data_IF_870572820042
#
_entry.id   IF_870572820042
#
_cell.length_a   1.000
_cell.length_b   1.000
_cell.length_c   1.000
_cell.angle_alpha   90.00
_cell.angle_beta   90.00
_cell.angle_gamma   90.00
#
_symmetry.space_group_name_H-M   'P 1'
#
loop_
_entity.id
_entity.type
_entity.pdbx_description
1 polymer ?
#
# COMPACT_ATOMS: atom_id res chain seq x y z
N UNK A 1 -22.23 -32.75 -1.07
CA UNK A 1 -22.24 -32.04 -1.72
C UNK A 1 -22.32 -31.56 -2.86
N UNK A 2 -23.54 -31.07 -3.38
CA UNK A 2 -24.19 -30.77 -4.58
C UNK A 2 -24.04 -29.03 -5.03
N UNK A 3 -22.73 -29.45 -5.94
CA UNK A 3 -22.58 -27.82 -6.58
C UNK A 3 -23.34 -27.15 -7.57
N UNK A 4 -24.28 -26.50 -7.00
CA UNK A 4 -25.00 -25.65 -8.01
C UNK A 4 -24.24 -24.70 -8.67
N UNK A 5 -24.33 -24.69 -10.02
CA UNK A 5 -23.88 -23.72 -10.99
C UNK A 5 -24.84 -22.52 -11.37
N UNK A 6 -24.63 -21.81 -10.61
CA UNK A 6 -26.05 -20.68 -10.68
C UNK A 6 -25.83 -19.63 -12.06
N UNK A 7 -26.36 -19.40 -12.62
CA UNK A 7 -26.28 -18.48 -14.04
C UNK A 7 -26.77 -17.17 -13.76
N UNK A 8 -26.66 -15.77 -13.12
CA UNK A 8 -27.47 -15.31 -12.97
C UNK A 8 -26.94 -13.72 -12.02
N UNK A 9 -27.12 -12.82 -11.98
CA UNK A 9 -26.50 -11.51 -11.46
C UNK A 9 -27.27 -11.90 -10.22
N UNK A 10 -26.51 -11.07 -8.90
CA UNK A 10 -27.00 -11.04 -7.93
C UNK A 10 -26.61 -9.94 -7.63
N UNK A 11 -28.20 -9.53 -6.68
CA UNK A 11 -28.42 -8.08 -6.40
C UNK A 11 -28.32 -8.22 -4.52
N UNK A 12 -28.09 -8.00 -4.07
CA UNK A 12 -27.62 -7.32 -2.56
C UNK A 12 -28.31 -5.98 -2.20
N UNK A 13 -28.85 -5.86 -0.90
CA UNK A 13 -29.13 -4.36 -0.31
C UNK A 13 -28.06 -4.76 1.25
N UNK A 14 -27.78 -3.38 1.49
CA UNK A 14 -26.83 -3.49 2.57
C UNK A 14 -26.79 -2.37 3.69
N UNK A 15 -26.70 -2.08 4.54
CA UNK A 15 -26.32 -0.85 5.27
C UNK A 15 -25.23 -0.41 5.51
N UNK A 16 -24.28 -1.33 5.17
CA UNK A 16 -22.86 -1.52 5.32
C UNK A 16 -22.31 -2.02 3.96
N UNK A 17 -20.88 -1.41 4.19
CA UNK A 17 -20.29 -1.79 3.07
C UNK A 17 -19.82 -3.67 3.56
N UNK A 18 -20.03 -4.04 2.34
CA UNK A 18 -19.64 -5.76 2.59
C UNK A 18 -18.01 -6.23 3.36
N UNK A 19 -18.17 -6.73 4.23
CA UNK A 19 -16.56 -7.22 4.53
C UNK A 19 -16.52 -8.37 4.04
N UNK A 20 -15.46 -8.87 2.89
CA UNK A 20 -14.71 -9.80 2.08
C UNK A 20 -13.43 -10.09 3.08
N UNK A 21 -12.88 -11.51 3.44
CA UNK A 21 -11.73 -12.17 3.25
C UNK A 21 -11.01 -12.13 2.19
N UNK A 22 -11.31 -12.66 0.88
CA UNK A 22 -11.37 -12.28 -0.42
C UNK A 22 -10.77 -10.69 -0.85
N UNK A 23 -9.47 -10.40 -0.84
CA UNK A 23 -9.20 -9.01 -1.45
C UNK A 23 -8.70 -9.21 -2.92
N UNK A 24 -9.05 -10.08 -3.45
CA UNK A 24 -8.20 -10.42 -4.90
C UNK A 24 -9.27 -9.23 -5.96
N UNK A 25 -8.59 -8.66 -6.47
CA UNK A 25 -8.98 -8.02 -7.82
C UNK A 25 -10.29 -9.00 -8.71
N UNK A 26 -10.00 -9.95 -8.81
CA UNK A 26 -11.07 -10.86 -9.44
C UNK A 26 -12.39 -10.92 -8.30
N UNK A 27 -12.37 -10.56 -7.40
CA UNK A 27 -13.93 -10.38 -6.89
C UNK A 27 -14.05 -9.10 -6.85
N UNK A 28 -13.60 -7.92 -6.71
CA UNK A 28 -13.86 -6.25 -6.84
C UNK A 28 -13.93 -6.22 -8.38
N UNK A 29 -13.68 -6.75 -9.07
CA UNK A 29 -13.84 -6.96 -10.93
C UNK A 29 -15.70 -7.47 -10.93
N UNK A 30 -16.38 -7.96 -9.94
CA UNK A 30 -17.81 -8.37 -10.08
C UNK A 30 -18.92 -7.44 -9.07
N UNK A 31 -17.85 -6.47 -8.36
CA UNK A 31 -18.69 -5.59 -7.46
C UNK A 31 -19.17 -4.25 -8.40
N UNK A 32 -20.71 -4.24 -8.51
CA UNK A 32 -21.18 -2.93 -8.69
C UNK A 32 -21.76 -1.85 -7.78
N UNK A 33 -21.22 -1.36 -6.88
CA UNK A 33 -22.24 -0.66 -5.43
C UNK A 33 -22.50 0.44 -6.32
N UNK A 34 -23.78 0.26 -5.84
CA UNK A 34 -25.03 1.14 -6.17
C UNK A 34 -25.22 2.60 -5.06
N UNK A 35 -24.74 3.41 -4.56
CA UNK A 35 -25.30 4.22 -3.19
C UNK A 35 -26.50 4.60 -3.42
N UNK A 36 -27.20 4.33 -2.41
CA UNK A 36 -28.42 5.49 -1.93
C UNK A 36 -28.14 6.76 -1.09
N UNK A 37 -27.69 7.63 -1.32
CA UNK A 37 -27.60 8.79 -0.49
C UNK A 37 -28.49 9.37 0.30
N UNK A 38 -29.79 9.61 -0.56
CA UNK A 38 -31.31 10.06 -0.10
C UNK A 38 -31.44 9.00 1.13
N UNK A 39 -32.01 9.96 2.28
CA UNK A 39 -32.56 9.45 3.33
C UNK A 39 -33.87 10.08 3.48
N UNK A 40 -35.11 9.53 3.43
CA UNK A 40 -36.23 10.21 3.27
C UNK A 40 -36.73 9.73 5.34
N UNK A 41 -36.86 10.60 6.09
CA UNK A 41 -37.27 9.87 7.30
C UNK A 41 -38.52 10.67 7.73
N UNK A 42 -39.56 11.04 8.42
CA UNK A 42 -40.16 11.67 9.20
C UNK A 42 -41.31 12.32 8.35
N UNK A 43 -41.41 13.68 8.19
CA UNK A 43 -42.57 13.92 7.18
C UNK A 43 -42.19 14.33 5.44
N UNK A 44 -40.80 13.49 4.93
CA UNK A 44 -40.62 13.49 3.68
C UNK A 44 -40.64 11.85 3.55
N UNK A 45 -40.91 11.03 4.59
CA UNK A 45 -41.28 9.51 4.29
C UNK A 45 -42.63 9.16 3.16
N UNK A 46 -42.64 8.73 2.38
CA UNK A 46 -43.97 8.44 1.83
C UNK A 46 -44.16 6.91 2.22
N UNK A 47 -44.82 5.79 3.00
CA UNK A 47 -45.35 5.02 3.45
C UNK A 47 -46.10 4.11 2.06
N UNK A 48 -46.81 5.16 1.44
CA UNK A 48 -47.72 4.78 0.51
C UNK A 48 -46.82 3.73 -1.08
N UNK A 49 -45.69 4.51 -0.70
CA UNK A 49 -44.81 4.11 -2.09
C UNK A 49 -44.61 2.64 -2.08
N UNK A 50 -44.17 2.11 -0.03
CA UNK A 50 -43.76 0.68 -0.50
C UNK A 50 -45.19 -0.26 -0.04
N UNK A 51 -45.86 0.35 0.77
CA UNK A 51 -47.13 -0.78 0.87
C UNK A 51 -47.71 -0.63 -0.47
N UNK A 52 -48.37 0.22 -1.17
CA UNK A 52 -49.30 0.27 -1.89
C UNK A 52 -49.23 0.86 -2.98
N UNK A 53 -48.29 1.61 -3.45
CA UNK A 53 -48.16 2.15 -5.51
C UNK A 53 -47.31 1.27 -5.98
N UNK A 54 -45.98 0.60 -5.27
CA UNK A 54 -45.26 -0.39 -5.97
C UNK A 54 -46.54 -1.75 -6.53
N UNK A 55 -47.24 -1.94 -5.77
CA UNK A 55 -48.38 -3.04 -6.06
C UNK A 55 -49.47 -3.26 -6.80
N UNK A 56 -49.70 -1.99 -7.64
CA UNK A 56 -50.74 -1.33 -8.02
C UNK A 56 -50.29 -2.14 -9.49
N UNK A 57 -51.53 -2.81 -10.42
CA UNK A 57 -51.10 -3.70 -11.73
C UNK A 57 -50.44 -2.77 -12.69
N UNK A 58 -51.17 -1.30 -12.77
CA UNK A 58 -50.54 -0.23 -13.91
C UNK A 58 -49.16 -0.06 -13.79
N UNK A 59 -48.66 0.16 -12.48
CA UNK A 59 -47.36 0.21 -12.05
C UNK A 59 -46.17 -1.02 -12.75
N UNK A 60 -47.03 -1.98 -12.32
CA UNK A 60 -46.27 -2.70 -12.28
C UNK A 60 -46.02 -3.14 -13.94
N UNK A 61 -47.34 -3.21 -14.90
CA UNK A 61 -47.60 -2.93 -16.44
C UNK A 61 -46.56 -2.11 -17.11
N UNK A 62 -45.99 -1.42 -16.14
CA UNK A 62 -45.34 0.08 -17.01
C UNK A 62 -43.66 -0.21 -16.25
N UNK A 63 -43.43 -0.98 -15.55
CA UNK A 63 -41.78 -1.38 -15.04
C UNK A 63 -41.58 -2.28 -16.27
N UNK A 64 -42.65 -3.65 -16.34
CA UNK A 64 -42.47 -4.85 -17.14
C UNK A 64 -42.32 -4.13 -18.34
N UNK A 65 -43.05 -3.56 -19.14
CA UNK A 65 -42.98 -3.16 -20.53
C UNK A 65 -42.03 -2.08 -20.74
N UNK A 66 -41.64 -1.12 -20.01
CA UNK A 66 -40.14 -0.34 -20.05
C UNK A 66 -38.96 -1.59 -20.26
N UNK A 67 -39.13 -2.73 -19.23
CA UNK A 67 -37.73 -3.15 -19.23
C UNK A 67 -37.61 -3.87 -20.33
N UNK A 68 -39.20 -4.52 -20.91
CA UNK A 68 -39.30 -5.53 -21.82
C UNK A 68 -38.55 -4.07 -23.36
N UNK A 69 -38.92 -3.02 -23.19
CA UNK A 69 -38.28 -2.12 -24.74
C UNK A 69 -36.89 -1.82 -24.28
N UNK A 70 -36.08 -1.95 -23.22
CA UNK A 70 -34.60 -2.04 -22.92
C UNK A 70 -33.95 -2.41 -24.01
N UNK A 71 -32.96 -1.73 -24.66
CA UNK A 71 -31.94 -2.30 -25.55
C UNK A 71 -31.33 -3.18 -24.63
N UNK A 72 -30.91 -4.39 -25.09
CA UNK A 72 -29.84 -4.99 -25.31
C UNK A 72 -28.17 -4.60 -24.54
N UNK A 73 -27.78 -4.69 -23.60
CA UNK A 73 -26.47 -4.32 -23.46
C UNK A 73 -25.35 -5.11 -22.99
N UNK A 74 -23.96 -5.03 -23.84
CA UNK A 74 -23.46 -5.88 -23.16
C UNK A 74 -22.47 -5.74 -22.15
N UNK A 75 -22.43 -4.80 -21.76
CA UNK A 75 -21.68 -4.20 -20.59
C UNK A 75 -22.36 -3.41 -19.26
N UNK A 76 -22.01 -3.52 -18.33
CA UNK A 76 -22.46 -2.49 -17.39
C UNK A 76 -21.94 -0.94 -17.39
N UNK A 77 -22.24 0.19 -17.35
CA UNK A 77 -22.36 1.16 -17.28
C UNK A 77 -21.95 1.76 -15.56
N UNK A 78 -20.79 1.83 -15.24
CA UNK A 78 -19.88 2.23 -14.06
C UNK A 78 -20.05 3.57 -13.60
N UNK A 79 -20.96 4.40 -13.47
CA UNK A 79 -20.67 6.02 -12.99
C UNK A 79 -19.31 5.95 -12.12
N UNK A 80 -19.05 7.20 -11.89
CA UNK A 80 -17.82 7.55 -11.15
C UNK A 80 -18.11 7.34 -9.52
N UNK A 81 -19.24 7.87 -9.58
CA UNK A 81 -19.62 7.51 -8.07
C UNK A 81 -19.23 6.08 -7.51
N UNK A 82 -20.43 5.29 -8.52
CA UNK A 82 -19.79 3.73 -7.88
C UNK A 82 -18.30 3.20 -7.95
N UNK A 83 -17.58 3.49 -8.74
CA UNK A 83 -16.13 3.70 -9.02
C UNK A 83 -15.59 3.75 -7.39
N UNK A 84 -15.42 5.28 -6.94
CA UNK A 84 -15.20 5.79 -5.86
C UNK A 84 -15.65 4.73 -4.70
N UNK A 85 -17.10 4.50 -4.95
CA UNK A 85 -17.41 3.70 -3.81
C UNK A 85 -16.41 2.49 -3.02
N UNK A 86 -16.63 1.79 -4.26
CA UNK A 86 -15.83 0.53 -5.10
C UNK A 86 -14.14 0.49 -4.07
N UNK A 87 -13.95 1.76 -4.89
CA UNK A 87 -12.01 1.89 -4.26
C UNK A 87 -12.28 2.51 -2.39
N UNK A 88 -13.31 3.14 -2.25
CA UNK A 88 -13.69 3.01 -0.56
C UNK A 88 -13.52 1.34 0.41
N UNK A 89 -14.61 1.01 -0.31
CA UNK A 89 -14.32 -0.58 -0.13
C UNK A 89 -13.18 -1.69 -0.08
N UNK A 90 -12.60 -0.86 -1.36
CA UNK A 90 -11.29 -1.43 -1.14
C UNK A 90 -9.93 -1.41 0.31
N UNK A 91 -10.33 -0.49 -0.06
CA UNK A 91 -9.22 0.69 1.40
C UNK A 91 -9.37 -0.04 2.34
N UNK A 92 -10.80 -0.03 3.29
CA UNK A 92 -12.05 -0.51 3.94
C UNK A 92 -11.57 -1.75 4.73
N UNK A 93 -11.67 -2.45 3.42
CA UNK A 93 -11.75 -3.94 3.56
C UNK A 93 -9.69 -4.63 3.47
N UNK A 94 -8.84 -3.23 3.19
CA UNK A 94 -7.90 -3.91 3.21
C UNK A 94 -6.78 -3.35 4.25
N UNK A 95 -6.30 -3.70 5.47
CA UNK A 95 -5.41 -2.99 5.81
C UNK A 95 -3.81 -2.76 6.08
N UNK A 96 -3.59 -3.17 4.89
CA UNK A 96 -1.88 -2.63 4.54
C UNK A 96 -2.13 -1.21 3.33
N UNK A 97 -3.57 -1.00 2.75
CA UNK A 97 -4.08 0.35 1.65
C UNK A 97 -4.43 0.94 2.82
N UNK A 98 -4.92 0.84 3.84
CA UNK A 98 -4.89 1.67 5.16
C UNK A 98 -3.70 2.37 5.39
N UNK A 99 -2.94 1.33 5.89
CA UNK A 99 -1.43 2.03 6.63
C UNK A 99 -1.35 3.07 5.47
N UNK A 100 -1.50 2.50 3.72
CA UNK A 100 -0.44 3.40 3.12
C UNK A 100 -0.88 4.91 2.72
N UNK A 101 -2.56 4.51 3.07
CA UNK A 101 -3.25 6.50 3.01
C UNK A 101 -2.98 7.19 4.31
N UNK A 102 -2.91 6.45 5.36
CA UNK A 102 -2.92 6.94 6.73
C UNK A 102 -1.28 7.53 7.00
N UNK A 103 -0.18 6.43 6.49
CA UNK A 103 0.96 6.30 7.18
C UNK A 103 1.90 7.30 6.16
N UNK A 104 1.70 6.95 4.72
CA UNK A 104 2.62 7.37 3.39
C UNK A 104 2.71 9.25 3.29
N UNK A 105 1.84 9.69 3.74
CA UNK A 105 2.22 11.80 3.60
C UNK A 105 2.47 12.07 5.23
N UNK A 106 2.79 10.67 6.26
CA UNK A 106 3.31 11.20 7.54
C UNK A 106 5.29 11.44 7.52
N UNK A 107 5.26 10.52 6.59
CA UNK A 107 6.87 9.75 7.10
C UNK A 107 8.00 11.32 6.84
N UNK A 108 8.65 11.34 7.38
CA UNK A 108 9.66 12.14 7.09
C UNK A 108 10.79 12.08 6.70
N UNK A 109 11.74 10.64 6.76
CA UNK A 109 12.30 9.90 6.24
C UNK A 109 12.19 9.97 4.18
N UNK A 110 12.86 10.11 3.23
CA UNK A 110 12.65 10.31 2.13
C UNK A 110 13.18 8.68 1.44
N UNK A 111 13.67 7.78 2.36
CA UNK A 111 13.43 6.70 2.08
C UNK A 111 12.53 5.99 3.05
N UNK A 112 12.20 4.71 3.07
CA UNK A 112 11.25 3.71 3.87
C UNK A 112 11.95 2.55 3.30
N UNK A 113 12.78 2.01 4.67
CA UNK A 113 13.26 0.53 4.54
C UNK A 113 12.23 -0.28 4.62
N UNK A 114 12.05 -1.43 3.72
CA UNK A 114 10.81 -2.13 4.03
C UNK A 114 10.62 -2.84 5.35
N UNK A 115 11.87 -3.42 5.78
CA UNK A 115 12.03 -3.38 7.17
C UNK A 115 11.20 -2.63 8.03
N UNK A 116 11.33 -1.60 8.19
CA UNK A 116 11.11 -0.38 8.98
C UNK A 116 9.36 -0.13 8.87
N UNK A 117 8.88 0.11 7.43
CA UNK A 117 7.35 -0.03 7.20
C UNK A 117 6.56 -0.92 7.67
N UNK A 118 7.22 -2.57 7.60
CA UNK A 118 6.33 -3.46 8.15
C UNK A 118 6.86 -3.96 9.45
N UNK A 119 7.74 -3.14 10.12
CA UNK A 119 7.60 -3.20 11.85
C UNK A 119 6.50 -1.90 12.32
N UNK A 120 6.47 -0.90 11.32
CA UNK A 120 5.40 -0.15 11.91
C UNK A 120 4.18 -0.39 11.50
N UNK A 121 3.87 -1.02 10.53
CA UNK A 121 2.41 -1.63 10.02
C UNK A 121 2.23 -2.83 11.11
N UNK A 122 2.97 -3.79 11.93
CA UNK A 122 2.95 -4.69 12.37
C UNK A 122 2.28 -4.01 13.88
N UNK A 123 2.99 -3.16 14.36
CA UNK A 123 2.82 -2.10 15.61
C UNK A 123 1.55 -1.04 15.54
N UNK A 124 0.69 -0.51 14.46
CA UNK A 124 -0.06 -0.24 14.06
C UNK A 124 -1.25 -1.06 14.44
N UNK A 125 -1.44 -2.46 13.51
CA UNK A 125 -2.25 -3.43 13.35
C UNK A 125 -1.97 -3.78 15.01
N UNK A 126 -1.57 -4.28 15.92
CA UNK A 126 -1.86 -4.39 17.39
C UNK A 126 -2.67 -2.98 18.24
N UNK A 127 -2.24 -2.14 17.75
CA UNK A 127 -2.66 -1.19 18.07
C UNK A 127 -4.15 -0.85 17.89
N UNK A 128 -4.35 -0.65 16.62
CA UNK A 128 -5.97 0.06 16.17
C UNK A 128 -6.86 -1.05 16.07
N UNK A 129 -6.23 -2.79 15.42
CA UNK A 129 -7.01 -3.72 15.43
C UNK A 129 -6.54 -4.45 16.24
N UNK A 130 -6.67 -4.95 17.16
CA UNK A 130 -6.34 -6.16 18.19
C UNK A 130 -6.41 -7.28 17.77
N UNK A 131 -8.06 -7.70 17.35
CA UNK A 131 -8.85 -9.28 16.69
C UNK A 131 -7.89 -9.14 15.14
N UNK A 132 -7.20 -8.24 14.41
CA UNK A 132 -6.41 -8.34 13.36
C UNK A 132 -5.51 -9.12 13.21
N UNK A 133 -5.10 -9.79 11.69
CA UNK A 133 -3.68 -10.34 11.79
C UNK A 133 -3.07 -9.79 11.02
N UNK A 134 -1.72 -9.14 11.35
CA UNK A 134 -1.11 -8.46 10.03
C UNK A 134 -0.67 -9.56 8.76
N UNK A 135 -0.79 -9.30 7.76
CA UNK A 135 -0.17 -9.86 6.86
C UNK A 135 0.94 -10.24 6.68
N UNK A 136 1.49 -11.35 6.08
CA UNK A 136 2.88 -11.47 6.37
C UNK A 136 3.98 -10.55 5.14
N UNK A 137 5.07 -10.32 5.92
CA UNK A 137 6.28 -9.14 5.01
C UNK A 137 5.89 -9.25 3.39
N UNK A 138 6.31 -10.50 3.01
CA UNK A 138 6.32 -10.72 1.75
C UNK A 138 4.55 -10.02 0.63
N UNK A 139 3.92 -10.48 1.42
CA UNK A 139 2.28 -10.08 1.08
C UNK A 139 2.18 -8.44 1.24
N UNK A 140 2.41 -7.67 2.75
CA UNK A 140 2.90 -6.45 3.03
C UNK A 140 3.85 -5.82 1.87
N UNK A 141 4.80 -6.27 1.36
CA UNK A 141 5.71 -5.34 0.00
C UNK A 141 5.17 -5.24 -1.11
N UNK A 142 4.38 -6.69 -1.65
CA UNK A 142 3.83 -6.60 -2.59
C UNK A 142 2.36 -5.56 -2.65
N UNK A 143 1.44 -5.50 -1.84
CA UNK A 143 0.75 -4.96 -1.94
C UNK A 143 0.83 -3.23 -1.40
N UNK A 144 1.71 -2.96 -1.02
CA UNK A 144 2.07 -1.45 -0.40
C UNK A 144 2.90 -1.11 -1.95
N UNK A 145 3.96 -2.14 -2.93
CA UNK A 145 4.32 -1.98 -4.34
C UNK A 145 3.24 -1.62 -5.24
N UNK A 146 2.07 -2.46 -5.17
CA UNK A 146 0.74 -2.41 -5.85
C UNK A 146 -0.02 -1.14 -5.79
N UNK A 147 -0.08 -0.80 -4.44
CA UNK A 147 -0.27 0.40 -4.38
C UNK A 147 -0.04 1.49 -5.01
N UNK A 148 1.85 1.64 -4.53
CA UNK A 148 2.30 3.30 -5.19
C UNK A 148 2.39 3.10 -6.59
N UNK A 149 2.60 2.18 -7.31
CA UNK A 149 2.58 1.97 -9.01
C UNK A 149 0.93 2.45 -9.68
N UNK A 150 0.20 1.92 -8.62
CA UNK A 150 -1.31 2.92 -8.72
C UNK A 150 -1.63 3.80 -8.97
N UNK A 151 -0.98 4.86 -8.20
CA UNK A 151 -1.03 6.33 -7.20
C UNK A 151 0.48 6.58 -7.04
N UNK A 152 0.45 7.43 -8.02
CA UNK A 152 1.50 7.95 -8.23
C UNK A 152 1.42 9.40 -7.81
N UNK A 153 0.65 9.74 -7.32
CA UNK A 153 0.08 11.10 -6.91
C UNK A 153 0.39 10.86 -4.95
N UNK A 154 0.52 9.45 -4.66
CA UNK A 154 0.83 9.32 -3.31
C UNK A 154 2.52 10.14 -2.65
N UNK A 155 3.07 10.41 -3.51
CA UNK A 155 4.44 10.87 -3.81
C UNK A 155 5.73 9.83 -3.07
N UNK A 156 5.15 8.61 -3.61
CA UNK A 156 6.34 7.82 -3.27
C UNK A 156 6.11 7.04 -4.63
N UNK A 157 7.49 5.99 -4.93
CA UNK A 157 7.82 5.27 -5.62
C UNK A 157 8.84 4.09 -5.12
N UNK A 158 8.84 2.84 -5.97
CA UNK A 158 9.78 1.70 -6.07
C UNK A 158 10.60 1.87 -6.55
N UNK A 159 12.07 1.98 -6.02
CA UNK A 159 13.02 2.61 -7.13
C UNK A 159 13.73 0.68 -7.50
N UNK A 160 13.34 1.00 -9.10
CA UNK A 160 14.44 -0.41 -9.92
C UNK A 160 15.23 0.05 -10.78
N UNK A 161 15.92 -1.11 -10.96
CA UNK A 161 17.22 -1.30 -11.73
C UNK A 161 16.86 -1.59 -13.43
N UNK A 162 17.72 -1.64 -13.98
CA UNK A 162 17.07 -1.68 -15.76
C UNK A 162 16.98 -2.86 -16.16
N UNK A 163 17.02 -4.15 -15.11
CA UNK A 163 16.67 -5.19 -14.88
C UNK A 163 15.08 -5.27 -14.66
N UNK A 164 14.10 -4.21 -14.05
CA UNK A 164 13.07 -4.06 -13.33
C UNK A 164 12.94 -4.76 -12.20
N UNK A 165 13.95 -5.31 -11.40
CA UNK A 165 13.89 -5.61 -10.02
C UNK A 165 14.09 -4.17 -9.59
N UNK A 166 13.71 -4.47 -8.12
CA UNK A 166 14.09 -3.22 -6.74
C UNK A 166 15.43 -3.19 -6.72
N UNK A 167 15.68 -2.05 -6.67
CA UNK A 167 17.33 -1.96 -6.64
C UNK A 167 17.38 -0.84 -4.64
N UNK A 168 18.35 -1.80 -4.46
CA UNK A 168 19.01 -1.13 -2.83
C UNK A 168 19.36 0.24 -3.75
N UNK A 169 18.71 1.47 -2.40
CA UNK A 169 19.25 2.80 -2.43
C UNK A 169 20.14 2.99 -0.76
N UNK A 170 21.00 4.07 -0.96
CA UNK A 170 21.72 4.62 -0.41
C UNK A 170 21.24 5.30 0.85
N UNK A 171 21.15 4.45 1.92
CA UNK A 171 20.76 5.53 3.33
C UNK A 171 21.29 6.71 3.55
N UNK A 172 22.02 6.92 3.23
CA UNK A 172 22.85 8.49 3.36
C UNK A 172 22.08 9.42 2.91
N UNK A 173 21.63 10.66 3.77
CA UNK A 173 21.11 11.72 3.45
C UNK A 173 19.69 11.30 3.39
N UNK A 174 18.88 10.34 2.85
CA UNK A 174 18.10 9.94 2.61
C UNK A 174 17.15 9.30 4.25
N UNK A 175 17.81 8.93 4.77
CA UNK A 175 17.07 8.65 6.11
C UNK A 175 18.29 9.61 7.45
N UNK A 176 17.75 10.99 7.92
CA UNK A 176 18.13 11.69 8.96
C UNK A 176 17.68 11.90 9.81
N UNK A 177 18.28 11.83 11.02
CA UNK A 177 17.12 11.88 12.14
C UNK A 177 16.47 10.72 12.77
N UNK A 178 15.81 11.28 13.90
CA UNK A 178 14.78 10.01 14.08
C UNK A 178 12.95 10.39 13.45
N UNK A 179 12.63 9.33 13.15
CA UNK A 179 11.44 9.12 12.48
C UNK A 179 10.30 9.30 13.41
N UNK A 180 9.28 10.32 13.73
CA UNK A 180 8.58 10.69 14.45
C UNK A 180 7.92 9.13 14.81
N UNK A 181 6.82 8.51 13.41
CA UNK A 181 5.94 7.33 13.87
C UNK A 181 6.99 6.46 14.64
N UNK A 182 8.47 6.19 14.31
CA UNK A 182 8.96 5.70 15.58
C UNK A 182 9.13 5.23 16.59
N UNK A 183 9.04 7.12 17.14
CA UNK A 183 8.85 7.24 18.44
C UNK A 183 7.09 6.95 18.83
N UNK A 184 6.29 6.76 18.03
CA UNK A 184 4.93 7.10 18.38
C UNK A 184 4.81 6.01 18.76
N UNK A 185 4.73 4.67 17.98
CA UNK A 185 4.91 3.16 17.90
C UNK A 185 5.89 2.46 18.84
N UNK A 186 6.50 3.02 19.55
CA UNK A 186 7.64 2.32 20.49
C UNK A 186 8.66 1.63 19.52
N UNK A 187 9.10 2.16 18.65
CA UNK A 187 10.11 1.44 17.29
C UNK A 187 11.25 1.39 18.38
N UNK A 188 11.89 1.58 19.02
CA UNK A 188 12.98 1.93 19.85
C UNK A 188 14.26 0.99 19.20
N UNK A 189 14.30 0.01 18.09
CA UNK A 189 15.24 -0.52 17.54
C UNK A 189 15.55 0.90 16.22
N UNK A 190 14.60 1.45 15.70
CA UNK A 190 14.93 2.12 14.93
C UNK A 190 15.39 3.68 15.25
N UNK A 191 15.27 3.89 16.68
CA UNK A 191 15.60 5.84 16.89
C UNK A 191 17.53 5.64 16.89
N UNK A 192 17.63 6.51 16.92
CA UNK A 192 19.21 7.44 17.32
C UNK A 192 19.38 7.12 18.65
N UNK A 193 19.46 5.95 19.25
CA UNK A 193 19.86 5.73 20.61
C UNK A 193 21.09 6.04 20.74
N UNK A 194 22.09 6.43 21.23
CA UNK A 194 23.32 6.98 20.96
C UNK A 194 23.94 5.33 21.89
N UNK A 195 24.61 4.33 21.46
CA UNK A 195 25.40 3.49 22.10
C UNK A 195 26.25 4.03 23.26
N UNK A 196 25.98 3.76 24.55
CA UNK A 196 26.89 4.06 25.89
C UNK A 196 28.47 3.24 25.60
N UNK A 197 29.27 4.18 24.80
CA UNK A 197 30.61 3.56 24.54
C UNK A 197 31.00 4.04 22.98
N UNK A 198 31.39 5.43 22.87
CA UNK A 198 32.39 6.26 22.51
C UNK A 198 32.60 5.66 20.69
N UNK A 199 31.78 4.66 19.91
CA UNK A 199 32.08 4.42 18.70
C UNK A 199 31.56 5.62 17.69
N UNK A 200 32.44 6.56 16.57
CA UNK A 200 31.98 7.45 15.83
C UNK A 200 31.09 7.08 15.11
N UNK A 201 29.49 7.21 15.42
CA UNK A 201 28.74 6.85 14.04
C UNK A 201 28.70 8.64 13.75
N UNK A 202 28.04 8.37 12.30
CA UNK A 202 27.04 9.82 11.33
C UNK A 202 26.48 10.19 12.90
N UNK A 203 26.02 11.48 13.16
CA UNK A 203 25.46 12.29 13.92
C UNK A 203 23.68 11.64 12.83
N UNK A 204 23.04 11.32 13.42
CA UNK A 204 21.76 11.22 12.78
C UNK A 204 21.15 10.40 11.54
N UNK A 205 21.57 9.06 12.37
CA UNK A 205 21.42 7.72 11.02
C UNK A 205 20.99 6.58 12.59
N UNK A 206 19.50 6.36 12.13
CA UNK A 206 19.42 5.75 13.34
C UNK A 206 20.07 3.83 13.42
N UNK A 207 20.08 3.62 14.39
CA UNK A 207 21.13 2.45 15.30
C UNK A 207 20.74 0.84 14.23
N UNK A 208 19.67 0.34 13.37
CA UNK A 208 19.32 -0.78 12.60
C UNK A 208 19.11 -0.04 11.23
N UNK A 209 19.56 1.05 10.21
CA UNK A 209 19.51 1.05 9.25
C UNK A 209 20.80 0.93 8.67
N UNK A 210 20.85 -0.23 7.38
CA UNK A 210 22.24 -0.89 7.00
C UNK A 210 22.60 0.40 6.00
N UNK A 211 23.58 0.55 5.30
CA UNK A 211 24.05 1.59 4.41
C UNK A 211 23.32 1.62 3.23
N UNK A 212 22.67 0.40 2.67
CA UNK A 212 21.95 0.43 1.46
C UNK A 212 20.62 -0.13 2.04
N UNK A 213 19.14 0.19 1.67
CA UNK A 213 18.22 -0.59 1.83
C UNK A 213 17.35 -0.49 0.59
N UNK A 214 16.51 -1.59 0.20
CA UNK A 214 15.04 -1.58 -0.27
C UNK A 214 13.92 -1.38 0.75
N UNK A 215 13.56 -0.25 -0.29
CA UNK A 215 12.04 0.28 0.34
C UNK A 215 11.17 1.09 -0.59
N UNK A 216 10.46 2.03 -0.27
CA UNK A 216 9.59 2.88 -0.92
C UNK A 216 10.94 4.54 -1.09
N UNK A 217 10.61 5.39 -2.14
CA UNK A 217 11.69 6.36 -1.96
C UNK A 217 10.62 7.72 -2.72
N UNK A 218 10.85 8.67 -1.79
CA UNK A 218 9.75 9.87 -2.25
C UNK A 218 10.04 10.30 -3.68
N UNK A 219 9.32 10.63 -3.86
CA UNK A 219 9.12 11.64 -5.38
C UNK A 219 9.96 12.53 -5.56
N UNK A 220 10.85 13.34 -6.59
CA UNK A 220 11.68 14.44 -6.47
C UNK A 220 13.14 14.14 -5.53
N UNK A 221 13.33 13.27 -5.19
CA UNK A 221 14.96 12.89 -4.66
C UNK A 221 15.90 12.30 -5.61
N UNK A 222 16.49 12.87 -6.36
CA UNK A 222 17.82 12.30 -7.23
C UNK A 222 17.92 11.10 -7.27
N UNK A 223 17.96 9.86 -7.94
CA UNK A 223 18.68 8.57 -7.91
C UNK A 223 20.25 9.00 -8.22
N UNK A 224 20.88 9.58 -8.32
CA UNK A 224 21.63 10.37 -9.52
C UNK A 224 23.05 10.22 -8.57
N UNK A 225 22.79 10.06 -7.04
CA UNK A 225 23.54 10.19 -5.87
C UNK A 225 24.75 9.31 -5.52
N UNK A 226 24.11 7.75 -6.34
CA UNK A 226 24.32 6.25 -5.84
C UNK A 226 25.66 6.18 -7.01
N UNK A 227 25.77 6.49 -8.19
CA UNK A 227 27.26 6.21 -9.16
C UNK A 227 28.41 6.31 -8.99
N UNK A 228 28.82 7.41 -8.10
CA UNK A 228 29.93 7.83 -8.18
C UNK A 228 30.84 7.24 -6.96
N UNK A 229 30.30 6.27 -5.93
CA UNK A 229 30.78 5.72 -4.70
C UNK A 229 31.80 4.38 -4.90
N UNK A 230 31.53 3.78 -6.22
CA UNK A 230 32.32 2.75 -6.30
C UNK A 230 33.23 2.54 -7.29
N UNK A 231 33.86 3.15 -8.09
CA UNK A 231 34.69 3.08 -8.66
C UNK A 231 36.03 3.81 -8.44
N UNK A 232 36.61 3.47 -6.97
CA UNK A 232 37.74 3.47 -6.61
C UNK A 232 37.91 2.66 -5.35
N UNK A 233 37.80 1.28 -5.61
CA UNK A 233 38.10 0.04 -4.53
C UNK A 233 38.49 -1.17 -5.75
N UNK A 234 39.79 -0.81 -6.03
CA UNK A 234 40.81 -2.44 -6.65
C UNK A 234 41.36 -2.57 -5.72
N UNK A 235 40.60 -4.17 -5.68
CA UNK A 235 40.98 -5.04 -3.94
C UNK A 235 42.23 -5.46 -4.68
N UNK A 236 43.09 -5.38 -5.68
CA UNK A 236 44.38 -6.28 -6.48
C UNK A 236 45.72 -4.99 -6.45
N UNK A 237 45.60 -3.66 -6.24
CA UNK A 237 46.54 -3.12 -5.86
C UNK A 237 47.45 -3.46 -4.28
N UNK A 238 48.28 -4.44 -4.45
CA UNK A 238 49.38 -4.55 -3.37
C UNK A 238 49.35 -5.87 -2.79
N UNK A 239 50.35 -6.09 -3.81
CA UNK A 239 51.55 -7.26 -4.12
C UNK A 239 52.06 -6.92 -5.02
N UNK A 240 53.40 -6.34 -4.98
CA UNK A 240 54.75 -5.99 -5.44
C UNK A 240 55.29 -5.09 -5.05
N UNK A 241 56.02 -5.26 -3.94
CA UNK A 241 57.44 -4.67 -3.67
C UNK A 241 57.83 -4.77 -2.59
N UNK A 242 58.39 -6.20 -2.51
CA UNK A 242 59.73 -6.69 -1.58
C UNK A 242 60.43 -8.07 -2.08
N UNK A 243 61.15 -7.92 -2.95
CA UNK A 243 62.11 -8.63 -2.89
C UNK A 243 63.01 -8.07 -3.71
N UNK A 244 64.00 -7.59 -3.07
CA UNK A 244 65.65 -7.27 -4.26
C UNK A 244 66.37 -5.90 -2.85
N UNK A 245 67.03 -7.43 -2.08
CA UNK A 245 68.07 -6.81 -1.64
C UNK A 245 68.44 -7.74 -0.88
N UNK A 246 70.14 -8.95 -1.47
CA UNK A 246 70.83 -9.69 -0.67
C UNK A 246 71.77 -10.08 -1.21
N UNK A 247 72.16 -9.86 -2.51
CA UNK A 247 73.51 -10.34 -2.91
C UNK A 247 74.64 -9.07 -3.27
N UNK A 248 75.52 -9.71 -2.19
CA UNK A 248 76.76 -9.11 -2.38
C UNK A 248 77.78 -9.08 -0.95
N UNK A 249 79.10 -9.97 -1.53
CA UNK A 249 79.80 -10.62 -0.90
C UNK A 249 79.91 -10.67 0.77
N UNK A 250 80.86 -11.84 0.58
CA UNK A 250 82.38 -11.96 0.64
C UNK A 250 82.45 -13.58 0.72
#
# INVERSE_FOLDING_TARGET
MTSIKGRGLCVFCANELPSSKDKSESLYRRFIPIPFLMRYVGADENKAIKNDYVKQPEVLEYVANKALMMDLFDSFIEPAVCKELLDQIRVENDPVLQFAEEFLPQFKWDLLPWKFSFRLYSAWMRKEVPSGHPVGSREFIKRMTDYVDKNPSCGWFVPRGADGNQKAMSTQNRIVGDEPLAVEYDLHEWMDIQPAGGSMRKIGIPHNIPINARGLMRAGTSPTDDEDSYSSFDPFQNTNEKEDMNHVES
#
